data_IF_394771049752
#
_entry.id   IF_394771049752
#
_cell.length_a   1.000
_cell.length_b   1.000
_cell.length_c   1.000
_cell.angle_alpha   90.00
_cell.angle_beta   90.00
_cell.angle_gamma   90.00
#
_symmetry.space_group_name_H-M   'P 1'
#
loop_
_entity.id
_entity.type
_entity.pdbx_description
1 polymer ?
#
# COMPACT_ATOMS: atom_id res chain seq x y z
N UNK A 1 -16.03 5.62 -9.98
CA UNK A 1 -15.72 4.06 -10.19
C UNK A 1 -14.01 3.99 -9.25
N UNK A 2 -13.09 3.91 -10.43
CA UNK A 2 -11.60 3.94 -9.50
C UNK A 2 -11.61 4.47 -7.82
N UNK A 3 -11.65 5.91 -7.74
CA UNK A 3 -11.86 5.94 -6.02
C UNK A 3 -12.38 5.19 -5.29
N UNK A 4 -14.16 4.48 -5.85
CA UNK A 4 -14.78 3.72 -4.77
C UNK A 4 -14.05 2.39 -4.42
N UNK A 5 -13.30 1.71 -6.45
CA UNK A 5 -12.68 0.09 -5.80
C UNK A 5 -11.38 0.32 -4.82
N UNK A 6 -10.50 1.77 -5.20
CA UNK A 6 -9.71 1.76 -4.41
C UNK A 6 -9.57 2.35 -3.00
N UNK A 7 -11.06 3.05 -2.45
CA UNK A 7 -11.57 3.04 -1.18
C UNK A 7 -11.70 1.68 -0.28
N UNK A 8 -12.43 0.70 -0.94
CA UNK A 8 -12.25 -1.00 -0.75
C UNK A 8 -11.35 -1.31 -0.99
N UNK A 9 -10.56 -1.54 -1.48
CA UNK A 9 -8.95 -2.25 -1.53
C UNK A 9 -8.59 -1.41 -0.20
N UNK A 10 -7.93 -0.29 0.10
CA UNK A 10 -7.77 -0.09 1.33
C UNK A 10 -8.47 -0.61 2.67
N UNK A 11 -9.57 -0.96 2.99
CA UNK A 11 -10.41 -1.33 3.73
C UNK A 11 -10.03 -2.66 3.92
N UNK A 12 -9.82 -3.32 2.35
CA UNK A 12 -9.39 -5.06 2.86
C UNK A 12 -7.96 -4.98 3.28
N UNK A 13 -7.34 -4.23 2.59
CA UNK A 13 -5.69 -4.60 3.56
C UNK A 13 -5.48 -3.74 4.76
N UNK A 14 -6.79 -2.99 5.16
CA UNK A 14 -6.69 -2.21 6.52
C UNK A 14 -5.66 -1.06 6.74
N UNK A 15 -5.54 -0.16 5.42
CA UNK A 15 -4.99 0.58 5.12
C UNK A 15 -5.81 1.82 5.44
N UNK A 16 -5.64 2.86 6.52
CA UNK A 16 -6.55 4.63 6.48
C UNK A 16 -6.32 4.83 5.20
N UNK A 17 -7.07 5.59 4.90
CA UNK A 17 -7.19 6.99 3.96
C UNK A 17 -6.00 7.82 3.94
N UNK A 18 -5.87 7.96 5.29
CA UNK A 18 -4.87 9.34 5.59
C UNK A 18 -2.82 8.60 5.76
N UNK A 19 -3.06 7.33 5.59
CA UNK A 19 -2.25 6.79 4.77
C UNK A 19 -1.40 6.82 3.66
N UNK A 20 -0.65 8.01 3.33
CA UNK A 20 -0.28 7.73 2.04
C UNK A 20 0.24 6.76 1.33
N UNK A 21 0.23 6.45 0.20
CA UNK A 21 0.68 5.23 -0.95
C UNK A 21 1.53 5.42 -2.08
N UNK A 22 2.59 4.90 -2.28
CA UNK A 22 3.31 5.23 -3.42
C UNK A 22 2.35 5.52 -4.66
N UNK A 23 1.86 4.38 -5.17
CA UNK A 23 1.05 4.40 -6.65
C UNK A 23 0.07 3.52 -6.93
N UNK A 24 -0.37 4.42 -7.45
CA UNK A 24 -1.93 3.62 -7.95
C UNK A 24 -1.91 3.53 -9.07
N UNK A 25 -2.08 2.06 -10.01
CA UNK A 25 -2.03 1.77 -11.25
C UNK A 25 -3.42 1.36 -11.86
N UNK A 26 -3.79 1.77 -13.08
CA UNK A 26 -5.25 2.20 -13.64
C UNK A 26 -4.93 1.45 -14.95
N UNK A 27 -5.28 0.06 -15.14
CA UNK A 27 -5.81 -0.71 -16.35
C UNK A 27 -6.87 -0.44 -17.17
N UNK A 28 -7.35 -0.29 -18.11
CA UNK A 28 -8.65 -0.34 -18.85
C UNK A 28 -9.46 0.92 -19.02
N UNK A 29 -8.77 2.02 -18.36
CA UNK A 29 -9.26 3.71 -18.37
C UNK A 29 -7.97 4.40 -18.11
N UNK A 30 -8.30 6.00 -19.03
CA UNK A 30 -7.18 6.63 -18.82
C UNK A 30 -8.31 7.80 -18.61
N UNK A 31 -7.93 9.02 -17.54
CA UNK A 31 -8.91 9.72 -17.48
C UNK A 31 -7.97 11.19 -17.60
N UNK A 32 -6.82 10.93 -18.21
CA UNK A 32 -6.68 11.85 -18.69
C UNK A 32 -5.65 12.96 -17.52
N UNK A 33 -4.32 13.54 -17.81
CA UNK A 33 -3.82 14.33 -16.58
C UNK A 33 -4.32 15.38 -15.85
N UNK A 34 -5.41 15.89 -16.26
CA UNK A 34 -6.31 16.89 -15.75
C UNK A 34 -6.80 16.43 -14.48
N UNK A 35 -7.27 15.37 -14.18
CA UNK A 35 -8.24 14.50 -13.23
C UNK A 35 -7.21 13.71 -12.34
N UNK A 36 -5.62 13.33 -12.93
CA UNK A 36 -4.86 12.36 -12.21
C UNK A 36 -4.66 12.88 -10.58
N UNK A 37 -4.57 14.16 -10.69
CA UNK A 37 -3.75 15.24 -9.45
C UNK A 37 -5.58 15.25 -8.55
N UNK A 38 -6.60 15.26 -9.41
CA UNK A 38 -7.68 14.85 -7.93
C UNK A 38 -7.95 13.65 -7.23
N UNK A 39 -7.16 12.71 -8.26
CA UNK A 39 -7.73 10.99 -8.03
C UNK A 39 -6.31 10.76 -6.76
N UNK A 40 -5.12 11.21 -6.87
CA UNK A 40 -4.32 11.30 -6.25
C UNK A 40 -4.12 12.09 -4.72
N UNK A 41 -4.97 13.05 -4.77
CA UNK A 41 -5.09 13.70 -3.46
C UNK A 41 -6.37 13.26 -2.78
N UNK A 42 -7.71 12.71 -3.50
CA UNK A 42 -8.80 11.97 -3.07
C UNK A 42 -8.46 10.80 -2.16
N UNK A 43 -7.66 9.88 -2.84
CA UNK A 43 -6.76 9.12 -2.63
C UNK A 43 -5.90 8.83 -1.70
N UNK A 44 -5.02 9.77 -1.49
CA UNK A 44 -3.89 9.97 -0.92
C UNK A 44 -2.92 8.64 -1.08
N UNK A 45 -2.79 9.39 -2.77
CA UNK A 45 -1.50 8.15 -3.61
C UNK A 45 -0.71 9.54 -4.08
N UNK A 46 0.62 8.88 -3.98
CA UNK A 46 1.52 10.11 -4.67
C UNK A 46 1.69 9.87 -6.24
N UNK A 47 1.42 8.73 -6.69
CA UNK A 47 1.39 8.97 -8.17
C UNK A 47 0.50 7.92 -8.81
N UNK A 48 -0.48 8.38 -10.23
CA UNK A 48 -1.30 7.66 -10.59
C UNK A 48 -0.68 7.22 -11.85
N UNK A 49 -0.88 5.83 -12.23
CA UNK A 49 0.02 5.45 -13.48
C UNK A 49 -1.24 4.69 -14.50
N UNK A 50 -1.31 4.69 -15.56
CA UNK A 50 -2.21 4.08 -16.41
C UNK A 50 -1.00 2.66 -16.70
N UNK A 51 -2.04 1.83 -16.93
CA UNK A 51 -0.90 0.73 -17.74
C UNK A 51 -1.80 -0.02 -18.80
N UNK A 52 -1.22 -0.54 -19.63
CA UNK A 52 -1.58 -1.39 -20.65
C UNK A 52 -2.01 -3.04 -20.21
N UNK A 53 -1.37 -3.55 -18.91
CA UNK A 53 -1.24 -4.86 -18.68
C UNK A 53 -1.49 -4.84 -17.13
N UNK A 54 -2.00 -5.41 -16.17
CA UNK A 54 -1.70 -5.70 -15.00
C UNK A 54 -1.36 -6.92 -14.33
N UNK A 55 -0.40 -7.74 -15.37
CA UNK A 55 0.32 -9.10 -15.91
C UNK A 55 1.48 -8.86 -14.46
N UNK A 56 2.27 -7.93 -14.53
CA UNK A 56 3.19 -7.96 -13.54
C UNK A 56 3.11 -7.86 -12.03
N UNK A 57 1.74 -7.74 -12.34
CA UNK A 57 1.64 -7.50 -10.50
C UNK A 57 0.78 -8.88 -10.01
N UNK A 58 0.60 -9.40 -10.85
CA UNK A 58 0.45 -11.11 -10.52
C UNK A 58 1.96 -11.99 -10.43
N UNK A 59 2.00 -13.02 -9.06
CA UNK A 59 3.06 -14.03 -9.62
C UNK A 59 2.10 -15.02 -9.59
N UNK A 60 3.16 -16.29 -9.97
CA UNK A 60 2.30 -17.55 -10.48
C UNK A 60 2.89 -18.27 -9.36
N UNK A 61 2.37 -19.13 -8.38
CA UNK A 61 2.76 -20.47 -7.58
C UNK A 61 2.61 -21.53 -8.51
N UNK A 62 3.84 -21.95 -8.65
CA UNK A 62 3.77 -23.89 -10.08
C UNK A 62 4.14 -24.24 -9.11
N UNK A 63 2.66 -25.61 -9.33
CA UNK A 63 3.23 -26.95 -8.41
C UNK A 63 3.32 -28.06 -9.51
N UNK A 64 4.04 -29.09 -9.23
CA UNK A 64 4.02 -30.27 -10.08
C UNK A 64 2.19 -31.28 -10.24
N UNK A 65 2.33 -31.22 -11.65
CA UNK A 65 1.31 -32.07 -11.39
C UNK A 65 1.44 -33.68 -11.09
N UNK A 66 1.22 -34.01 -10.56
CA UNK A 66 1.55 -35.55 -10.19
C UNK A 66 0.89 -36.95 -11.01
N UNK A 67 -0.56 -36.38 -11.37
CA UNK A 67 -0.90 -37.27 -12.20
C UNK A 67 -0.14 -37.07 -13.87
N UNK A 68 0.31 -36.55 -14.07
CA UNK A 68 0.93 -36.58 -15.60
C UNK A 68 2.63 -36.83 -15.25
N UNK A 69 3.23 -36.19 -14.37
CA UNK A 69 4.46 -36.19 -14.22
C UNK A 69 5.05 -38.04 -13.14
N UNK A 70 4.15 -39.10 -12.22
CA UNK A 70 4.29 -39.56 -12.08
C UNK A 70 5.04 -41.04 -12.61
N UNK A 71 4.46 -41.81 -13.74
CA UNK A 71 5.03 -42.10 -14.37
C UNK A 71 6.08 -41.90 -15.20
N UNK A 72 6.51 -41.06 -15.42
CA UNK A 72 7.77 -40.20 -16.15
C UNK A 72 8.84 -39.94 -15.02
N UNK A 73 8.92 -39.44 -13.68
CA UNK A 73 9.67 -38.59 -13.33
C UNK A 73 9.28 -38.43 -11.44
N UNK A 74 8.41 -39.83 -11.35
CA UNK A 74 7.95 -40.16 -9.46
C UNK A 74 8.76 -40.13 -8.49
N UNK A 75 10.44 -40.03 -9.06
CA UNK A 75 11.55 -40.37 -7.83
C UNK A 75 11.62 -38.87 -7.25
N UNK A 76 11.51 -38.10 -8.45
CA UNK A 76 12.04 -36.44 -8.23
C UNK A 76 10.85 -35.54 -7.84
N UNK A 77 9.58 -36.03 -8.22
CA UNK A 77 8.10 -35.42 -6.95
C UNK A 77 8.34 -34.49 -5.89
N UNK A 78 9.23 -35.43 -4.83
CA UNK A 78 8.88 -34.63 -3.78
C UNK A 78 9.90 -33.44 -3.91
N UNK A 79 10.92 -33.21 -4.87
CA UNK A 79 11.77 -32.26 -4.50
C UNK A 79 11.71 -31.01 -5.64
N UNK A 80 10.71 -31.50 -7.44
CA UNK A 80 10.75 -30.93 -8.28
C UNK A 80 9.43 -29.54 -7.89
N UNK A 81 8.97 -29.69 -6.48
CA UNK A 81 7.92 -28.61 -6.03
C UNK A 81 8.52 -27.18 -5.83
N UNK A 82 10.02 -27.50 -4.93
CA UNK A 82 10.69 -26.57 -4.30
C UNK A 82 11.91 -26.04 -5.52
N UNK A 83 12.22 -27.17 -6.89
CA UNK A 83 12.83 -26.16 -8.30
C UNK A 83 11.63 -25.57 -8.86
N UNK A 84 10.31 -26.02 -8.64
CA UNK A 84 9.57 -25.36 -9.46
C UNK A 84 9.67 -23.66 -9.00
N UNK A 85 9.38 -23.31 -7.99
CA UNK A 85 9.33 -22.63 -6.88
C UNK A 85 10.56 -21.08 -6.94
N UNK A 86 11.84 -21.86 -7.64
CA UNK A 86 12.68 -20.95 -7.93
C UNK A 86 13.22 -20.35 -9.15
N UNK A 87 12.17 -20.86 -10.44
CA UNK A 87 11.43 -20.41 -11.60
C UNK A 87 10.86 -18.87 -10.99
N UNK A 88 11.37 -18.02 -12.16
CA UNK A 88 10.22 -16.87 -12.82
C UNK A 88 8.59 -17.43 -13.05
N UNK A 89 7.65 -17.41 -12.69
CA UNK A 89 6.26 -18.20 -12.52
C UNK A 89 5.83 -17.64 -14.19
N UNK A 90 6.32 -16.09 -14.24
CA UNK A 90 5.72 -15.25 -15.35
C UNK A 90 6.52 -15.67 -16.70
N UNK A 91 7.55 -16.37 -16.94
CA UNK A 91 8.41 -16.97 -18.23
C UNK A 91 7.89 -18.07 -17.97
N UNK A 92 7.69 -18.94 -17.38
CA UNK A 92 7.09 -20.18 -17.27
C UNK A 92 5.91 -20.09 -17.88
N UNK A 93 4.93 -19.44 -17.72
CA UNK A 93 3.17 -19.29 -17.57
C UNK A 93 3.91 -18.68 -19.46
N UNK A 94 4.61 -17.46 -19.90
CA UNK A 94 4.87 -17.30 -21.02
C UNK A 94 5.23 -18.27 -22.11
N UNK A 95 6.50 -18.75 -21.56
CA UNK A 95 6.88 -20.23 -22.21
C UNK A 95 5.59 -21.30 -23.21
N UNK A 96 4.49 -21.28 -22.05
CA UNK A 96 3.92 -22.28 -21.50
C UNK A 96 2.64 -22.04 -23.19
N UNK A 97 2.16 -20.50 -22.84
CA UNK A 97 1.10 -20.11 -23.45
C UNK A 97 1.79 -19.92 -25.31
N UNK A 98 3.17 -19.94 -25.71
CA UNK A 98 3.74 -20.18 -26.94
C UNK A 98 3.89 -21.63 -27.55
N UNK A 99 3.44 -22.12 -26.09
CA UNK A 99 3.38 -24.04 -26.34
C UNK A 99 5.16 -24.76 -26.26
N UNK A 100 5.85 -23.41 -25.67
CA UNK A 100 7.31 -24.15 -25.57
C UNK A 100 7.01 -25.22 -24.38
N UNK A 101 8.35 -25.45 -24.15
CA UNK A 101 8.53 -26.93 -22.69
C UNK A 101 9.80 -25.92 -21.85
N UNK A 102 9.25 -26.48 -20.31
CA UNK A 102 10.61 -25.84 -19.63
C UNK A 102 11.08 -26.92 -19.02
N UNK A 103 12.42 -26.57 -19.12
CA UNK A 103 13.65 -28.23 -18.52
C UNK A 103 14.14 -27.14 -17.17
N UNK A 104 13.96 -28.80 -16.19
CA UNK A 104 14.31 -28.49 -14.81
C UNK A 104 15.67 -29.37 -14.79
N UNK A 105 16.95 -28.95 -14.27
CA UNK A 105 17.69 -29.88 -14.08
C UNK A 105 17.51 -30.03 -12.78
N UNK A 106 17.82 -31.78 -12.96
CA UNK A 106 17.22 -32.29 -11.32
C UNK A 106 18.83 -33.27 -11.27
N UNK A 107 19.84 -33.14 -10.47
CA UNK A 107 20.66 -34.33 -10.02
C UNK A 107 21.06 -34.04 -11.49
N UNK A 108 21.33 -35.19 -12.60
CA UNK A 108 22.15 -35.23 -13.61
C UNK A 108 21.16 -35.76 -14.85
N UNK A 109 19.45 -35.27 -14.55
CA UNK A 109 18.34 -35.68 -15.02
C UNK A 109 17.99 -34.49 -15.49
N UNK A 110 17.68 -33.82 -17.01
CA UNK A 110 17.01 -33.12 -17.86
C UNK A 110 15.52 -33.25 -17.37
N UNK A 111 14.73 -32.79 -16.64
CA UNK A 111 13.19 -33.09 -16.60
C UNK A 111 12.83 -31.76 -17.28
N UNK A 112 11.79 -32.57 -18.91
CA UNK A 112 10.96 -31.16 -19.62
C UNK A 112 9.71 -31.71 -19.41
N UNK A 113 9.43 -30.42 -18.62
CA UNK A 113 8.00 -30.00 -18.45
C UNK A 113 7.12 -29.08 -19.74
N UNK A 114 6.12 -29.99 -20.17
CA UNK A 114 4.34 -29.13 -20.84
C UNK A 114 3.58 -28.32 -19.67
N UNK A 115 2.86 -27.60 -20.39
CA UNK A 115 1.50 -26.77 -19.49
C UNK A 115 0.97 -27.99 -18.99
N UNK A 116 0.55 -28.93 -19.29
CA UNK A 116 -0.09 -29.86 -18.53
C UNK A 116 0.96 -30.37 -17.64
N UNK A 117 1.88 -30.51 -17.22
CA UNK A 117 3.00 -30.67 -16.30
C UNK A 117 2.51 -30.13 -15.03
N UNK A 118 2.81 -28.91 -14.95
CA UNK A 118 2.33 -27.90 -14.09
C UNK A 118 1.24 -27.39 -14.17
N UNK A 119 0.42 -27.26 -12.45
CA UNK A 119 -0.67 -26.27 -12.27
C UNK A 119 0.16 -25.10 -12.06
N UNK A 120 -0.35 -24.36 -12.49
CA UNK A 120 -0.30 -22.72 -12.27
C UNK A 120 -1.53 -21.90 -12.06
N UNK A 121 -1.19 -21.37 -10.98
CA UNK A 121 -1.77 -20.92 -10.03
C UNK A 121 -1.35 -19.48 -9.72
N UNK A 122 -2.24 -18.57 -10.21
CA UNK A 122 -2.39 -16.89 -10.18
C UNK A 122 -2.41 -16.32 -8.79
N UNK A 123 -1.28 -15.79 -7.96
CA UNK A 123 -1.17 -15.28 -6.76
C UNK A 123 -0.57 -13.79 -6.91
N UNK A 124 -1.63 -12.93 -5.79
CA UNK A 124 -1.28 -11.65 -5.81
C UNK A 124 0.84 -11.46 -5.62
N UNK A 125 0.96 -10.59 -6.28
CA UNK A 125 2.12 -10.30 -6.17
C UNK A 125 2.24 -9.58 -4.96
N UNK A 126 3.51 -9.58 -3.50
CA UNK A 126 3.69 -9.68 -2.43
C UNK A 126 3.77 -8.07 -2.59
N UNK A 127 3.22 -6.87 -1.65
CA UNK A 127 3.30 -5.79 -1.72
C UNK A 127 2.05 -5.05 -2.55
N UNK A 128 1.74 -5.49 -3.00
CA UNK A 128 0.22 -5.15 -4.02
C UNK A 128 -1.47 -5.80 -3.92
N UNK A 129 -2.06 -4.75 -3.87
CA UNK A 129 -3.64 -5.84 -4.01
C UNK A 129 -4.17 -4.86 -5.35
N UNK A 130 -5.30 -5.64 -5.50
CA UNK A 130 -5.95 -5.26 -6.85
C UNK A 130 -7.30 -5.48 -7.00
N UNK A 131 -8.15 -4.92 -7.68
CA UNK A 131 -9.43 -4.97 -8.06
C UNK A 131 -10.06 -5.27 -9.25
N UNK A 132 -10.58 -5.81 -9.97
CA UNK A 132 -11.32 -5.76 -11.40
C UNK A 132 -12.48 -5.60 -11.37
N UNK A 133 -13.22 -4.67 -12.01
CA UNK A 133 -14.66 -4.50 -12.34
C UNK A 133 -14.72 -4.21 -13.73
N UNK A 134 -15.54 -5.56 -14.56
CA UNK A 134 -15.60 -5.38 -16.25
C UNK A 134 -14.10 -5.30 -16.76
N UNK A 135 -13.84 -4.16 -17.70
CA UNK A 135 -12.55 -3.95 -18.35
C UNK A 135 -11.53 -3.40 -17.50
N UNK A 136 -12.11 -2.67 -16.08
CA UNK A 136 -11.13 -1.75 -15.17
C UNK A 136 -10.55 -2.50 -14.27
N UNK A 137 -9.15 -2.36 -14.17
CA UNK A 137 -8.57 -3.09 -13.27
C UNK A 137 -7.52 -1.94 -12.44
N UNK A 138 -7.64 -2.00 -11.08
CA UNK A 138 -7.24 -0.83 -10.58
C UNK A 138 -5.77 -1.95 -9.37
N UNK A 139 -4.49 -1.45 -9.26
CA UNK A 139 -3.63 -2.28 -8.56
C UNK A 139 -2.75 -1.11 -7.78
N UNK A 140 -3.19 -1.31 -5.97
CA UNK A 140 -2.53 -0.52 -5.47
C UNK A 140 -1.41 -1.14 -4.71
N UNK A 141 -0.18 -0.16 -5.02
CA UNK A 141 1.26 -0.40 -4.17
C UNK A 141 1.15 -0.39 -2.62
N UNK A 142 0.96 -1.09 -1.82
CA UNK A 142 0.77 -1.62 -0.52
C UNK A 142 2.29 -1.00 0.72
N UNK A 143 3.31 -0.62 -0.17
CA UNK A 143 4.75 -1.35 0.71
C UNK A 143 4.45 0.18 1.23
N UNK A 144 4.96 0.43 2.53
CA UNK A 144 4.93 1.64 3.10
C UNK A 144 6.48 1.66 3.42
N UNK A 145 6.98 3.29 3.04
CA UNK A 145 8.33 3.12 3.26
C UNK A 145 8.32 4.56 4.58
N UNK A 146 9.34 4.48 4.93
CA UNK A 146 9.66 5.39 6.28
C UNK A 146 8.68 6.46 6.24
N UNK A 147 9.41 7.28 4.71
CA UNK A 147 8.78 8.53 4.58
C UNK A 147 7.21 8.57 4.66
N UNK A 148 6.32 7.50 3.53
CA UNK A 148 4.97 7.88 4.18
C UNK A 148 4.77 7.38 5.17
N UNK A 149 5.13 6.40 6.47
CA UNK A 149 5.10 6.14 7.69
C UNK A 149 4.66 7.81 7.93
N UNK A 150 6.02 8.60 8.51
CA UNK A 150 5.87 9.64 8.88
C UNK A 150 5.05 10.45 8.57
N UNK A 151 5.11 11.11 7.18
CA UNK A 151 3.77 11.70 6.47
C UNK A 151 2.09 11.33 6.79
N UNK A 152 1.89 9.80 6.92
CA UNK A 152 0.91 9.48 7.59
C UNK A 152 0.59 9.76 8.97
N UNK A 153 1.78 9.73 10.24
CA UNK A 153 1.56 10.06 11.11
C UNK A 153 1.22 11.64 11.46
N UNK A 154 1.60 12.58 10.56
CA UNK A 154 1.26 14.05 10.20
C UNK A 154 0.37 14.24 10.14
N UNK A 155 -0.31 13.73 8.98
CA UNK A 155 -1.50 13.81 8.37
C UNK A 155 -2.94 12.88 9.35
N UNK A 156 -1.99 11.66 10.41
CA UNK A 156 -3.42 11.32 11.17
C UNK A 156 -3.54 12.45 12.62
N UNK A 157 -2.16 13.36 12.70
CA UNK A 157 -2.07 13.99 13.92
C UNK A 157 -2.71 15.74 13.59
N UNK A 158 -3.11 16.05 12.28
CA UNK A 158 -3.95 17.29 11.64
C UNK A 158 -5.13 16.77 11.98
N UNK A 159 -5.39 15.64 11.13
CA UNK A 159 -7.27 15.39 11.58
C UNK A 159 -7.51 15.34 12.62
N UNK A 160 -6.46 14.92 14.28
CA UNK A 160 -7.10 14.93 15.07
C UNK A 160 -7.21 16.42 15.84
N UNK A 161 -6.05 17.10 15.27
CA UNK A 161 -6.33 18.81 15.98
C UNK A 161 -7.75 19.23 15.33
N UNK A 162 -7.89 19.06 13.65
CA UNK A 162 -9.09 19.72 13.33
C UNK A 162 -10.33 18.92 14.29
N UNK A 163 -10.17 17.67 14.62
CA UNK A 163 -11.73 17.32 15.88
C UNK A 163 -11.34 17.85 17.18
N UNK A 164 -10.25 18.08 17.20
CA UNK A 164 -9.70 19.39 18.73
C UNK A 164 -10.69 20.54 18.55
N UNK A 165 -10.14 21.42 17.32
CA UNK A 165 -10.79 22.80 17.14
C UNK A 165 -12.27 22.75 16.90
N UNK A 166 -12.93 21.70 16.56
CA UNK A 166 -14.43 21.35 16.47
C UNK A 166 -14.99 21.36 17.32
N UNK A 167 -14.93 20.51 18.35
CA UNK A 167 -15.13 19.61 19.62
C UNK A 167 -15.02 21.06 20.45
N UNK A 168 -13.97 21.50 20.06
CA UNK A 168 -13.78 22.69 21.44
C UNK A 168 -14.52 24.25 21.02
N UNK A 169 -15.01 24.07 19.56
CA UNK A 169 -15.95 25.33 19.28
C UNK A 169 -15.23 26.69 18.60
N UNK A 170 -14.11 26.22 17.90
CA UNK A 170 -12.89 27.36 17.57
C UNK A 170 -14.20 27.66 15.72
N UNK A 171 -13.77 28.75 15.75
CA UNK A 171 -13.90 29.01 14.37
C UNK A 171 -12.85 28.46 13.13
N UNK A 172 -13.62 28.13 11.77
CA UNK A 172 -12.67 27.51 10.95
C UNK A 172 -11.48 29.10 10.43
N UNK A 173 -11.40 30.13 10.88
CA UNK A 173 -10.20 30.95 10.57
C UNK A 173 -9.80 31.35 12.13
N UNK A 174 -9.88 31.01 12.88
CA UNK A 174 -8.97 30.86 14.33
C UNK A 174 -7.81 30.32 14.33
N UNK A 175 -6.88 31.47 14.52
CA UNK A 175 -5.86 30.78 14.48
C UNK A 175 -5.30 30.10 15.80
N UNK A 176 -4.40 29.26 16.02
CA UNK A 176 -4.14 28.25 17.52
C UNK A 176 -2.44 28.27 17.62
N UNK A 177 -2.67 27.73 18.91
CA UNK A 177 -1.27 26.97 19.86
C UNK A 177 -1.47 26.11 19.84
N UNK A 178 -0.36 25.20 19.17
CA UNK A 178 -0.82 22.95 19.01
C UNK A 178 0.50 22.99 20.12
N UNK A 179 0.57 22.17 21.45
CA UNK A 179 1.29 21.77 22.22
C UNK A 179 0.86 20.42 21.74
N UNK A 180 2.34 19.36 21.89
CA UNK A 180 2.18 17.79 21.68
C UNK A 180 3.15 17.70 22.60
N UNK A 181 2.54 16.20 23.66
CA UNK A 181 3.68 15.53 24.42
C UNK A 181 3.56 13.68 23.53
N UNK A 182 4.70 13.34 23.31
CA UNK A 182 4.84 12.09 22.41
C UNK A 182 5.93 11.85 22.34
N UNK A 183 6.41 10.38 22.07
CA UNK A 183 7.66 9.77 21.85
C UNK A 183 8.33 10.56 20.70
N UNK A 184 9.55 10.11 20.81
CA UNK A 184 10.48 10.31 19.53
C UNK A 184 10.56 10.25 18.20
N UNK A 185 9.45 9.03 18.17
CA UNK A 185 9.19 8.85 16.13
C UNK A 185 8.15 9.61 16.09
N UNK A 186 7.38 9.65 16.81
CA UNK A 186 6.22 10.80 16.36
C UNK A 186 6.93 12.27 16.40
N UNK A 187 7.46 12.63 17.62
CA UNK A 187 8.60 14.14 17.79
C UNK A 187 9.00 14.57 16.22
N UNK A 188 9.61 13.63 15.61
CA UNK A 188 10.44 13.32 14.97
C UNK A 188 9.56 13.69 13.35
N UNK A 189 8.75 12.94 13.22
CA UNK A 189 8.23 12.82 11.96
C UNK A 189 6.89 13.98 11.90
N UNK A 190 6.57 14.92 13.13
CA UNK A 190 5.97 16.12 13.14
C UNK A 190 6.94 17.61 12.97
N UNK A 191 8.02 16.94 13.49
CA UNK A 191 9.31 18.05 13.39
C UNK A 191 9.69 18.29 11.54
N UNK A 192 9.74 17.15 10.82
CA UNK A 192 9.80 17.23 9.58
C UNK A 192 8.49 17.34 8.59
N UNK A 193 7.01 17.70 9.31
CA UNK A 193 6.31 17.74 8.45
C UNK A 193 5.76 19.21 9.08
N UNK A 194 6.03 19.66 9.93
CA UNK A 194 6.29 21.30 10.85
C UNK A 194 5.43 21.84 9.76
N UNK A 195 6.17 22.22 9.08
CA UNK A 195 4.92 23.26 7.93
C UNK A 195 3.42 22.72 7.39
N UNK A 196 3.68 21.52 7.31
CA UNK A 196 2.26 20.92 6.41
C UNK A 196 1.24 21.01 7.82
N UNK A 197 1.95 20.61 9.18
CA UNK A 197 1.25 20.43 10.44
C UNK A 197 0.48 22.27 10.49
N UNK A 198 1.65 22.90 10.71
CA UNK A 198 0.74 24.13 10.90
C UNK A 198 -0.09 24.91 9.95
N UNK A 199 0.35 24.81 8.48
CA UNK A 199 -0.86 25.27 7.53
C UNK A 199 -2.10 24.61 7.73
N UNK A 200 -1.98 22.63 7.59
CA UNK A 200 -3.46 21.95 7.91
C UNK A 200 -4.08 22.07 9.25
N UNK A 201 -3.80 22.66 10.28
CA UNK A 201 -4.63 22.93 11.61
C UNK A 201 -4.60 24.49 11.63
N UNK A 202 -4.09 25.62 10.37
CA UNK A 202 -4.36 26.94 10.90
C UNK A 202 -3.31 27.88 11.94
N UNK A 203 -2.11 27.00 12.32
CA UNK A 203 -1.89 27.12 14.01
C UNK A 203 -0.55 28.15 13.90
N UNK A 204 0.31 28.60 14.25
CA UNK A 204 0.84 30.29 14.71
C UNK A 204 2.01 28.94 15.30
N UNK A 205 2.18 28.30 15.57
CA UNK A 205 2.90 27.41 16.48
C UNK A 205 2.65 25.92 16.89
N UNK A 206 3.51 24.96 16.66
CA UNK A 206 3.62 23.80 17.46
C UNK A 206 4.82 23.67 18.30
N UNK A 207 4.34 23.02 19.77
CA UNK A 207 5.86 23.10 20.69
C UNK A 207 5.58 21.58 21.14
N UNK A 208 6.75 20.63 20.81
CA UNK A 208 7.00 19.70 21.21
C UNK A 208 6.87 19.95 22.90
N UNK A 209 6.63 19.16 23.85
CA UNK A 209 7.06 19.12 25.41
C UNK A 209 6.62 17.92 26.14
N UNK A 210 7.17 18.00 27.61
CA UNK A 210 6.80 17.28 28.50
C UNK A 210 5.58 17.42 28.96
N UNK A 211 4.60 18.19 28.54
CA UNK A 211 3.12 18.27 28.89
C UNK A 211 2.64 19.40 28.43
N UNK A 212 1.45 18.69 27.86
CA UNK A 212 1.11 19.26 26.46
C UNK A 212 0.05 20.29 27.62
N UNK A 213 -0.60 21.55 27.25
CA UNK A 213 -1.45 22.59 27.69
C UNK A 213 -1.86 23.28 26.63
N UNK A 214 -3.39 23.90 27.38
CA UNK A 214 -4.22 24.90 25.95
C UNK A 214 -5.59 24.91 26.64
N UNK A 215 -6.43 25.40 26.44
CA UNK A 215 -7.98 25.36 25.70
C UNK A 215 -8.85 24.06 26.31
N UNK A 216 -8.33 23.24 25.33
CA UNK A 216 -8.38 21.68 25.06
C UNK A 216 -7.15 21.01 25.39
N UNK A 217 -7.07 19.88 25.82
CA UNK A 217 -6.27 19.22 26.54
C UNK A 217 -6.70 17.44 25.80
N UNK A 218 -6.23 16.51 24.82
CA UNK A 218 -6.65 15.57 24.88
C UNK A 218 -5.94 14.16 24.47
N UNK A 219 -5.73 12.88 24.92
CA UNK A 219 -5.00 11.99 24.74
C UNK A 219 -5.90 11.21 23.23
N UNK A 220 -5.00 10.97 22.55
CA UNK A 220 -5.03 10.22 21.04
C UNK A 220 -4.20 9.04 21.05
N UNK A 221 -4.50 7.89 20.20
CA UNK A 221 -3.58 7.33 19.06
C UNK A 221 -3.62 7.88 18.07
N UNK A 222 -2.30 7.74 17.56
CA UNK A 222 -1.74 8.31 16.14
C UNK A 222 -0.93 7.17 15.61
N UNK A 223 -2.19 6.64 15.01
CA UNK A 223 -1.52 5.03 14.26
C UNK A 223 -0.53 4.70 15.09
N UNK A 224 -0.61 3.98 16.41
CA UNK A 224 -0.12 3.43 17.30
C UNK A 224 0.69 4.27 18.20
N UNK A 225 1.35 5.26 17.78
CA UNK A 225 1.93 6.27 18.52
C UNK A 225 0.62 7.04 19.77
N UNK A 226 1.17 6.73 21.21
CA UNK A 226 0.59 7.71 22.07
C UNK A 226 1.02 9.33 21.77
N UNK A 227 -0.31 10.35 22.32
CA UNK A 227 0.30 11.35 22.08
C UNK A 227 -0.64 12.65 23.27
N UNK A 228 -0.36 13.30 23.55
CA UNK A 228 -0.96 14.16 24.63
C UNK A 228 -1.20 15.20 24.16
N UNK A 229 -2.08 16.20 23.12
CA UNK A 229 -2.22 17.17 22.14
C UNK A 229 -3.23 18.37 22.96
N UNK A 230 -2.40 19.54 23.14
CA UNK A 230 -3.31 20.43 23.68
C UNK A 230 -3.41 21.63 22.68
N UNK A 231 -4.56 22.17 22.14
CA UNK A 231 -4.82 23.74 21.74
C UNK A 231 -5.52 24.53 22.33
N UNK A 232 -5.18 25.81 21.65
CA UNK A 232 -5.33 26.96 22.56
C UNK A 232 -5.83 27.65 21.33
N UNK A 233 -6.85 29.34 21.24
CA UNK A 233 -7.24 30.14 20.59
C UNK A 233 -5.34 31.32 20.68
N UNK A 234 -5.28 32.12 19.63
CA UNK A 234 -3.97 32.62 20.27
C UNK A 234 -4.92 34.40 19.22
#
# INVERSE_FOLDING_TARGET
RVSSMVLALRRKVNIKVRQPLSTLYVCGADFGEAYKSLVEDELNVKNVQFIQNAGEFVSYDLKPNFFTLKARYGRFLGRMRGELQKLDGSAVVAAFEKGETVTLRMDDTDIVLNKEDVLVEAVKKEGYTSQVDGKLTVVLDTKLTGALIEEGYAREFISKVQSMRKDTGFDVTDHIAVTCQCGEKLAAALDKARDMVLAGVLADSLTLTDTAGGEAVKEWDINGESAVIGVKRV
#
